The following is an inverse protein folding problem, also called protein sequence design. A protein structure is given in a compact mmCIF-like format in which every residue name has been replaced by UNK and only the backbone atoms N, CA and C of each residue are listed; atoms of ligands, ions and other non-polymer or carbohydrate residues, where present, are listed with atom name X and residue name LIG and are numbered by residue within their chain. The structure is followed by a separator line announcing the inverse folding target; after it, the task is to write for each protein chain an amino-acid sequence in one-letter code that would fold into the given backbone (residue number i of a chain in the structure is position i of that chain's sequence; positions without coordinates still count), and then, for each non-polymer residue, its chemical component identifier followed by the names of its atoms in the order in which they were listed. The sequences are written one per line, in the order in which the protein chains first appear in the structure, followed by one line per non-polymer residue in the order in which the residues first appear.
data_IF_287075866846
#
_entry.id   IF_287075866846
#
_cell.length_a   1.000
_cell.length_b   1.000
_cell.length_c   1.000
_cell.angle_alpha   90.00
_cell.angle_beta   90.00
_cell.angle_gamma   90.00
#
_symmetry.space_group_name_H-M   'P 1'
#
loop_
_entity.id
_entity.type
_entity.pdbx_description
1 polymer ?
#
# COMPACT_ATOMS: atom_id res chain seq x y z
N UNK A 1 13.93 -1.25 -41.15
CA UNK A 1 13.25 -2.24 -40.38
C UNK A 1 12.27 -3.16 -41.57
N UNK A 2 12.77 -4.11 -41.48
CA UNK A 2 11.96 -4.67 -42.46
C UNK A 2 9.93 -5.65 -41.40
N UNK A 3 8.98 -6.04 -42.45
CA UNK A 3 8.23 -6.72 -41.85
C UNK A 3 8.45 -7.36 -40.75
N UNK A 4 9.64 -8.29 -40.61
CA UNK A 4 9.79 -10.13 -40.33
C UNK A 4 10.34 -9.47 -38.80
N UNK A 5 11.03 -8.12 -38.73
CA UNK A 5 12.04 -7.61 -37.85
C UNK A 5 10.84 -6.94 -36.69
N UNK A 6 9.97 -6.10 -37.28
CA UNK A 6 8.58 -5.47 -36.44
C UNK A 6 8.15 -6.81 -35.72
N UNK A 7 7.84 -7.70 -36.06
CA UNK A 7 6.85 -8.72 -36.02
C UNK A 7 7.61 -9.46 -34.90
N UNK A 8 8.90 -9.83 -34.70
CA UNK A 8 10.24 -10.13 -33.82
C UNK A 8 10.07 -9.69 -32.76
N UNK A 9 10.02 -8.09 -32.88
CA UNK A 9 10.00 -6.92 -31.93
C UNK A 9 8.52 -6.67 -30.65
N UNK A 10 7.74 -6.82 -31.28
CA UNK A 10 6.50 -6.88 -31.15
C UNK A 10 5.99 -8.05 -30.41
N UNK A 11 6.76 -9.73 -30.92
CA UNK A 11 6.36 -10.53 -29.76
C UNK A 11 7.57 -10.61 -28.90
N UNK A 12 8.42 -9.91 -28.82
CA UNK A 12 9.22 -9.85 -27.71
C UNK A 12 8.64 -8.92 -26.57
N UNK A 13 7.80 -7.88 -27.08
CA UNK A 13 7.08 -6.35 -25.88
C UNK A 13 6.16 -7.64 -25.30
N UNK A 14 5.00 -8.28 -25.73
CA UNK A 14 4.67 -9.25 -25.25
C UNK A 14 4.65 -9.69 -24.89
N UNK A 15 5.97 -10.91 -24.50
CA UNK A 15 6.33 -11.38 -23.63
C UNK A 15 6.94 -10.82 -22.89
N UNK A 16 7.31 -9.97 -22.69
CA UNK A 16 7.96 -8.69 -22.04
C UNK A 16 7.08 -8.04 -20.73
N UNK A 17 6.00 -7.90 -21.40
CA UNK A 17 4.35 -7.17 -21.04
C UNK A 17 3.80 -8.60 -20.07
N UNK A 18 3.62 -9.30 -20.86
CA UNK A 18 2.89 -10.43 -19.96
C UNK A 18 3.61 -10.49 -18.57
N UNK A 19 4.96 -11.04 -18.42
CA UNK A 19 6.28 -11.48 -17.44
C UNK A 19 5.80 -10.37 -16.61
N UNK A 20 5.61 -8.78 -17.24
CA UNK A 20 5.54 -7.59 -15.94
C UNK A 20 4.12 -8.00 -15.75
N UNK A 21 3.07 -7.86 -16.18
CA UNK A 21 1.57 -8.27 -15.65
C UNK A 21 1.63 -9.58 -14.84
N UNK A 22 2.04 -10.75 -14.74
CA UNK A 22 2.45 -11.61 -13.57
C UNK A 22 2.72 -11.09 -12.31
N UNK A 23 4.24 -10.53 -12.82
CA UNK A 23 4.84 -10.21 -11.42
C UNK A 23 4.12 -9.18 -10.45
N UNK A 24 3.68 -7.79 -11.44
CA UNK A 24 2.91 -7.03 -10.64
C UNK A 24 1.33 -7.39 -9.96
N UNK A 25 0.87 -8.37 -10.27
CA UNK A 25 -0.32 -9.17 -9.86
C UNK A 25 -0.05 -9.83 -8.67
N UNK A 26 0.92 -10.44 -8.71
CA UNK A 26 1.51 -11.20 -7.68
C UNK A 26 2.10 -10.02 -6.39
N UNK A 27 2.84 -9.33 -6.37
CA UNK A 27 2.91 -8.13 -5.55
C UNK A 27 2.01 -7.56 -4.99
N UNK A 28 0.82 -6.81 -5.85
CA UNK A 28 -0.55 -6.75 -5.76
C UNK A 28 -0.95 -7.46 -4.86
N UNK A 29 -1.52 -8.48 -4.64
CA UNK A 29 -2.01 -9.84 -4.40
C UNK A 29 -1.93 -9.76 -3.14
N UNK A 30 -0.29 -10.30 -3.03
CA UNK A 30 0.26 -10.25 -1.56
C UNK A 30 0.38 -9.22 -0.49
N UNK A 31 -0.04 -8.13 -1.10
CA UNK A 31 0.54 -6.58 -0.49
C UNK A 31 -0.70 -6.44 -0.06
N UNK A 32 -2.48 -6.71 -0.53
CA UNK A 32 -3.40 -6.76 -0.35
C UNK A 32 -3.68 -7.86 1.02
N UNK A 33 -3.10 -9.14 0.82
CA UNK A 33 -3.02 -10.21 1.97
C UNK A 33 -2.43 -9.64 3.18
N UNK A 34 -1.67 -9.50 3.17
CA UNK A 34 -0.63 -8.76 4.27
C UNK A 34 -1.42 -8.03 5.47
N UNK A 35 -1.75 -6.90 4.03
CA UNK A 35 -2.97 -5.76 5.19
C UNK A 35 -4.02 -6.50 5.69
N UNK A 36 -5.06 -7.41 5.13
CA UNK A 36 -5.90 -8.17 5.46
C UNK A 36 -5.49 -9.21 6.46
N UNK A 37 -4.59 -9.99 6.42
CA UNK A 37 -4.60 -11.00 7.51
C UNK A 37 -3.73 -10.14 8.81
N UNK A 38 -2.86 -9.13 8.68
CA UNK A 38 -2.71 -8.61 9.98
C UNK A 38 -3.02 -7.17 10.27
N UNK A 39 -4.56 -7.80 10.52
CA UNK A 39 -5.51 -6.62 10.98
C UNK A 39 -5.82 -5.31 10.89
N UNK A 40 -4.43 -4.52 9.66
CA UNK A 40 -4.51 -2.80 9.46
C UNK A 40 -5.31 -2.33 8.37
N UNK A 41 -6.74 -3.02 8.73
CA UNK A 41 -7.87 -2.65 7.32
C UNK A 41 -8.41 -2.20 8.90
N UNK A 42 -9.07 -0.92 8.80
CA UNK A 42 -10.38 0.13 9.65
C UNK A 42 -11.75 0.19 8.52
N UNK A 43 -11.81 0.58 7.42
CA UNK A 43 -12.62 1.02 7.01
C UNK A 43 -12.33 -0.18 5.44
N UNK A 44 -11.30 -0.54 5.32
CA UNK A 44 -11.33 -1.28 4.13
C UNK A 44 -10.66 -0.34 2.60
N UNK A 45 -10.70 1.73 2.92
CA UNK A 45 -10.31 2.01 2.22
C UNK A 45 -9.23 1.77 1.51
N UNK A 46 -7.87 1.85 1.94
CA UNK A 46 -6.75 1.21 1.89
C UNK A 46 -6.59 0.38 0.78
N UNK A 47 -7.50 -1.17 0.91
CA UNK A 47 -7.91 -1.96 -0.27
C UNK A 47 -8.91 -1.97 -1.41
N UNK A 48 -9.60 -0.78 -0.70
CA UNK A 48 -10.87 -0.69 -1.75
C UNK A 48 -10.65 0.03 -3.04
N UNK A 49 -9.37 1.16 -2.51
CA UNK A 49 -9.07 1.94 -3.65
C UNK A 49 -8.01 1.80 -4.11
N UNK A 50 -7.28 1.00 -3.84
CA UNK A 50 -5.97 0.12 -4.72
C UNK A 50 -6.35 -0.13 -5.54
N UNK A 51 -5.26 -0.16 -6.99
CA UNK A 51 -5.42 -0.44 -8.22
C UNK A 51 -4.29 -0.90 -8.67
N UNK A 52 -4.02 -1.08 -9.78
CA UNK A 52 -2.74 -1.28 -10.92
C UNK A 52 -3.17 -0.72 -12.12
N UNK A 53 -2.28 0.56 -12.36
CA UNK A 53 -1.80 1.23 -13.44
C UNK A 53 -1.11 0.41 -14.66
N UNK A 54 -1.29 0.47 -15.83
CA UNK A 54 -0.85 -0.65 -16.99
C UNK A 54 -0.19 0.19 -18.30
N UNK A 55 0.41 0.31 -18.03
CA UNK A 55 1.07 0.77 -19.42
C UNK A 55 1.78 -0.20 -20.37
N UNK A 56 2.58 -0.33 -21.61
CA UNK A 56 3.25 -1.27 -22.47
C UNK A 56 4.71 -0.62 -21.98
N UNK A 57 4.72 -1.88 -20.98
CA UNK A 57 6.54 -2.72 -20.36
C UNK A 57 6.84 -1.46 -18.72
N UNK A 58 5.22 -0.95 -18.72
CA UNK A 58 5.32 -0.48 -17.33
C UNK A 58 3.74 -0.39 -16.51
N UNK A 59 4.07 -1.14 -15.14
CA UNK A 59 3.30 -1.62 -14.45
C UNK A 59 3.84 -0.77 -12.69
N UNK A 60 2.42 0.05 -12.53
CA UNK A 60 2.53 0.50 -11.36
C UNK A 60 1.22 0.61 -10.20
N UNK A 61 1.99 0.07 -9.07
CA UNK A 61 0.35 -0.43 -7.88
C UNK A 61 0.53 1.06 -6.91
N UNK A 62 -0.67 1.51 -7.50
CA UNK A 62 -0.95 3.19 -6.72
C UNK A 62 -2.29 2.43 -5.82
N UNK A 63 -1.65 3.07 -4.37
CA UNK A 63 -2.95 3.15 -2.73
C UNK A 63 -3.14 4.61 -2.71
N UNK A 64 -4.36 5.03 -3.50
CA UNK A 64 -4.63 6.27 -3.39
C UNK A 64 -4.82 7.20 -1.84
N UNK A 65 -4.91 6.04 -0.76
CA UNK A 65 -5.56 6.53 0.31
C UNK A 65 -4.44 7.56 1.02
N UNK A 66 -5.12 8.63 1.31
CA UNK A 66 -3.92 9.42 2.12
C UNK A 66 -2.85 9.42 3.06
N UNK A 67 -3.02 8.27 3.63
CA UNK A 67 -2.46 7.61 4.82
C UNK A 67 -1.27 6.43 3.98
N UNK A 68 -2.04 6.13 3.24
CA UNK A 68 -0.98 4.45 2.79
C UNK A 68 0.23 4.83 2.69
N UNK A 69 1.12 5.88 2.30
CA UNK A 69 2.35 6.17 2.67
C UNK A 69 2.78 6.15 3.77
N UNK A 70 2.02 6.69 5.44
CA UNK A 70 2.47 6.64 6.94
C UNK A 70 2.36 4.90 7.02
N UNK A 71 1.44 4.12 6.83
CA UNK A 71 1.16 2.82 7.05
C UNK A 71 2.76 2.24 6.50
N UNK A 72 2.78 2.69 4.55
CA UNK A 72 4.05 1.93 4.59
C UNK A 72 5.46 2.38 5.05
N UNK A 73 5.56 3.78 5.06
CA UNK A 73 7.30 4.34 5.89
C UNK A 73 7.33 4.43 6.71
N UNK A 74 5.88 4.40 7.95
CA UNK A 74 6.12 4.96 8.93
C UNK A 74 5.88 6.68 9.15
N UNK A 75 5.77 7.14 10.27
CA UNK A 75 6.23 9.18 10.07
C UNK A 75 6.48 9.28 11.32
N UNK A 76 7.66 10.16 10.92
CA UNK A 76 8.76 10.46 12.30
C UNK A 76 7.72 11.27 13.30
N UNK A 77 8.35 11.61 14.33
CA UNK A 77 7.81 12.67 15.14
C UNK A 77 8.17 14.07 14.67
N UNK A 78 7.33 15.63 15.14
CA UNK A 78 7.39 16.55 15.32
C UNK A 78 6.44 17.39 14.71
N UNK A 79 5.35 16.78 14.03
CA UNK A 79 3.66 17.40 13.74
C UNK A 79 2.92 16.59 14.33
N UNK A 80 1.75 17.25 15.03
CA UNK A 80 0.28 16.61 15.24
C UNK A 80 -0.06 15.85 13.98
N UNK A 81 -0.36 14.67 13.93
CA UNK A 81 -1.70 14.57 13.29
C UNK A 81 -3.67 14.70 13.18
N UNK A 82 -4.04 15.00 12.21
CA UNK A 82 -5.45 15.08 12.62
C UNK A 82 -6.13 14.43 13.57
N UNK A 83 -6.65 14.90 14.43
CA UNK A 83 -7.21 14.21 15.62
C UNK A 83 -8.48 13.96 15.05
N UNK A 84 -9.46 14.80 14.48
CA UNK A 84 -11.08 14.22 13.89
C UNK A 84 -10.60 13.14 13.38
N UNK A 85 -10.04 12.27 12.41
CA UNK A 85 -9.91 10.76 11.68
C UNK A 85 -9.29 10.09 13.11
N UNK A 86 -8.42 10.42 13.61
CA UNK A 86 -8.08 9.44 14.72
C UNK A 86 -9.70 9.09 15.85
N UNK A 87 -10.35 9.78 15.74
CA UNK A 87 -11.53 9.92 16.39
C UNK A 87 -12.02 8.91 15.93
N UNK A 88 -12.38 9.06 14.94
CA UNK A 88 -13.68 8.46 13.28
C UNK A 88 -12.73 6.61 13.78
N UNK A 89 -11.51 6.98 13.62
CA UNK A 89 -11.18 5.62 14.13
C UNK A 89 -11.30 4.78 15.53
N UNK A 90 -11.20 5.77 16.46
CA UNK A 90 -11.33 5.28 18.20
C UNK A 90 -12.47 4.92 17.70
N UNK A 91 -13.86 5.54 17.99
CA UNK A 91 -15.19 4.95 17.62
C UNK A 91 -15.63 3.90 16.79
N UNK A 92 -14.42 3.48 15.75
CA UNK A 92 -14.77 2.02 14.87
C UNK A 92 -14.09 1.23 15.86
N UNK A 93 -12.95 1.26 15.81
CA UNK A 93 -11.62 -0.09 16.17
C UNK A 93 -11.79 -0.23 17.85
N UNK A 94 -12.00 1.00 18.17
CA UNK A 94 -11.62 0.76 20.21
C UNK A 94 -13.30 0.99 20.53
N UNK A 95 -14.62 1.24 19.92
CA UNK A 95 -15.64 1.20 20.24
C UNK A 95 -15.99 1.95 21.16
N UNK A 96 -15.63 3.04 21.24
CA UNK A 96 -15.06 4.15 22.38
C UNK A 96 -16.90 4.90 21.94
N UNK A 97 -17.19 5.70 22.76
CA UNK A 97 -18.39 6.58 22.94
C UNK A 97 -17.75 7.99 22.19
N UNK A 98 -18.41 8.56 21.67
CA UNK A 98 -17.78 10.07 20.87
C UNK A 98 -16.91 11.11 21.78
N UNK A 99 -17.14 11.60 23.15
CA UNK A 99 -16.61 11.90 23.98
C UNK A 99 -15.48 11.37 24.53
N UNK A 100 -15.49 9.81 24.47
CA UNK A 100 -13.99 9.31 24.98
C UNK A 100 -13.20 9.25 24.05
N UNK A 101 -13.74 8.88 22.47
CA UNK A 101 -12.95 8.84 21.28
C UNK A 101 -12.43 10.03 21.10
N UNK A 102 -12.92 11.14 21.71
CA UNK A 102 -12.18 12.55 21.06
C UNK A 102 -10.86 12.55 22.26
N UNK A 103 -11.08 12.04 23.29
CA UNK A 103 -9.46 12.29 24.36
C UNK A 103 -8.90 11.08 24.20
N UNK A 104 -9.53 9.74 23.39
CA UNK A 104 -8.64 8.85 22.95
C UNK A 104 -7.45 9.45 21.93
N UNK A 105 -8.36 10.01 20.93
CA UNK A 105 -7.76 10.68 19.80
C UNK A 105 -6.73 11.63 19.97
N UNK A 106 -7.00 12.68 20.72
CA UNK A 106 -5.68 13.44 21.12
C UNK A 106 -4.89 13.33 21.80
N UNK A 107 -4.54 11.79 22.74
CA UNK A 107 -3.76 11.27 22.95
C UNK A 107 -3.13 10.37 22.27
N UNK A 108 -3.62 9.71 21.52
CA UNK A 108 -2.99 9.09 19.94
C UNK A 108 -2.10 10.38 19.29
N UNK A 109 -2.75 11.03 18.79
CA UNK A 109 -2.34 12.20 18.22
C UNK A 109 -1.06 12.62 18.63
N UNK A 110 -1.22 13.47 20.35
CA UNK A 110 -0.22 13.65 21.01
C UNK A 110 1.23 12.87 20.52
N UNK A 111 0.97 10.93 20.87
CA UNK A 111 1.69 9.99 20.76
C UNK A 111 2.47 10.43 19.83
N UNK A 112 1.85 10.34 18.71
CA UNK A 112 2.35 10.48 17.40
C UNK A 112 3.22 11.31 17.07
N UNK A 113 2.98 12.40 17.27
CA UNK A 113 3.94 13.88 17.29
C UNK A 113 4.88 13.24 18.01
N UNK A 114 4.97 12.97 19.04
CA UNK A 114 6.14 12.67 19.99
C UNK A 114 7.49 11.63 19.87
N UNK A 115 6.63 10.64 19.14
CA UNK A 115 7.27 9.48 18.89
C UNK A 115 7.28 9.15 17.78
N UNK A 116 6.45 9.90 16.56
CA UNK A 116 6.18 8.86 15.27
C UNK A 116 5.15 7.55 15.40
N UNK A 117 4.85 7.11 14.49
CA UNK A 117 4.61 5.82 14.07
C UNK A 117 5.75 4.76 13.45
N UNK A 118 5.74 3.52 13.71
CA UNK A 118 7.14 2.68 13.34
C UNK A 118 5.79 2.11 11.58
N UNK A 119 6.99 1.76 10.55
CA UNK A 119 5.92 1.52 9.06
C UNK A 119 5.45 0.31 9.68
N UNK A 120 4.70 -0.04 8.28
CA UNK A 120 3.98 -1.93 8.16
C UNK A 120 4.77 -1.29 6.99
N UNK A 121 5.71 -2.11 6.07
CA UNK A 121 5.94 -2.08 4.90
C UNK A 121 5.37 -3.15 3.60
N UNK A 122 3.93 -2.86 3.93
CA UNK A 122 3.42 -3.92 3.00
C UNK A 122 3.23 -4.20 1.60
N UNK A 123 3.72 -3.09 0.98
CA UNK A 123 4.09 -2.82 -0.53
C UNK A 123 5.47 -3.43 -0.57
N UNK A 124 6.13 -2.61 -0.21
CA UNK A 124 8.06 -3.22 -0.54
C UNK A 124 7.88 -4.44 0.17
N UNK A 125 7.80 -5.35 0.82
CA UNK A 125 8.04 -6.46 1.20
C UNK A 125 7.45 -7.64 0.63
N UNK A 126 6.37 -7.15 -0.03
CA UNK A 126 5.44 -7.95 -0.85
C UNK A 126 6.74 -7.65 -2.08
N UNK A 127 6.96 -6.88 -2.69
CA UNK A 127 7.90 -6.70 -4.15
C UNK A 127 9.12 -7.48 -3.55
N UNK A 128 9.40 -7.49 -2.27
CA UNK A 128 10.48 -8.39 -2.44
C UNK A 128 11.00 -9.85 -2.03
N UNK A 129 9.43 -10.07 -1.53
CA UNK A 129 9.28 -11.73 -1.19
C UNK A 129 8.67 -12.38 -2.69
N UNK A 130 8.22 -11.69 -4.00
CA UNK A 130 8.07 -11.59 -4.86
C UNK A 130 9.18 -12.24 -5.69
N UNK A 131 9.80 -11.06 -6.10
CA UNK A 131 11.80 -10.83 -6.55
C UNK A 131 12.14 -12.03 -6.19
N UNK A 132 12.21 -12.34 -4.53
CA UNK A 132 12.36 -13.64 -4.48
C UNK A 132 11.84 -15.01 -5.00
N UNK A 133 10.74 -15.18 -5.06
CA UNK A 133 10.24 -16.70 -5.30
C UNK A 133 10.27 -16.68 -6.82
N UNK A 134 10.35 -15.53 -7.59
CA UNK A 134 10.78 -15.64 -9.09
C UNK A 134 12.09 -15.81 -9.22
N UNK A 135 12.75 -15.65 -8.38
CA UNK A 135 14.70 -15.89 -8.90
C UNK A 135 14.74 -14.96 -9.85
N UNK A 136 14.35 -13.93 -9.54
CA UNK A 136 14.77 -12.29 -10.35
C UNK A 136 15.95 -11.71 -9.22
N UNK A 137 17.01 -11.98 -9.10
CA UNK A 137 18.08 -11.94 -8.72
C UNK A 137 19.33 -11.37 -9.96
#
# INVERSE_FOLDING_TARGET
MNQEERQNEQAIIEVLDKALNEFIDRVFEKSQTKLAEEGKVDTGNLLKTANIERKPLEKTIVYPADYAEWVEFGRLPGSMPPPGELQKWCERKLKLKPKEAKKAAWAIAKAIEQRGIQPFPFLTRSAMETIQEMGLQ
#
